data_IF_151475678322
#
_entry.id   IF_151475678322
#
_cell.length_a   1.000
_cell.length_b   1.000
_cell.length_c   1.000
_cell.angle_alpha   90.00
_cell.angle_beta   90.00
_cell.angle_gamma   90.00
#
_symmetry.space_group_name_H-M   'P 1'
#
loop_
_entity.id
_entity.type
_entity.pdbx_description
1 polymer ?
#
# COMPACT_ATOMS: atom_id res chain seq x y z
N UNK A 1 -28.96 50.28 17.59
CA UNK A 1 -29.74 49.78 16.39
C UNK A 1 -28.67 49.95 16.09
N UNK A 2 -28.01 48.87 14.76
CA UNK A 2 -27.26 48.30 14.19
C UNK A 2 -25.74 49.31 14.19
N UNK A 3 -25.21 48.02 13.96
CA UNK A 3 -24.04 47.76 13.11
C UNK A 3 -23.39 46.37 12.84
N UNK A 4 -24.02 46.00 12.06
CA UNK A 4 -23.21 44.54 11.21
C UNK A 4 -21.85 45.24 10.76
N UNK A 5 -20.97 44.12 11.29
CA UNK A 5 -19.60 43.41 10.81
C UNK A 5 -18.83 42.03 11.17
N UNK A 6 -18.66 41.44 10.44
CA UNK A 6 -17.90 40.56 10.13
C UNK A 6 -17.56 39.11 11.10
N UNK A 7 -18.10 38.33 9.98
CA UNK A 7 -16.86 36.43 9.72
C UNK A 7 -17.00 35.89 10.84
N UNK A 8 -17.38 35.03 10.74
CA UNK A 8 -17.79 33.40 10.79
C UNK A 8 -16.89 33.29 9.53
N UNK A 9 -15.47 33.25 9.48
CA UNK A 9 -14.69 32.40 8.35
C UNK A 9 -13.70 32.13 8.84
N UNK A 10 -13.16 31.27 10.00
CA UNK A 10 -12.06 30.38 10.21
C UNK A 10 -12.09 29.17 11.08
N UNK A 11 -13.21 28.22 9.95
CA UNK A 11 -13.05 26.96 10.76
C UNK A 11 -13.01 25.92 9.39
N UNK A 12 -12.43 26.05 8.59
CA UNK A 12 -12.56 25.02 7.01
C UNK A 12 -10.97 25.37 6.78
N UNK A 13 -9.83 25.32 7.64
CA UNK A 13 -8.58 24.69 7.12
C UNK A 13 -7.84 23.56 8.18
N UNK A 14 -8.37 22.25 8.33
CA UNK A 14 -7.86 21.16 8.23
C UNK A 14 -8.17 19.77 8.82
N UNK A 15 -9.33 19.66 7.49
CA UNK A 15 -9.55 17.86 7.21
C UNK A 15 -8.92 17.64 6.04
N UNK A 16 -7.60 17.13 6.26
CA UNK A 16 -6.71 16.66 5.50
C UNK A 16 -7.35 15.19 4.91
N UNK A 17 -7.08 15.13 3.91
CA UNK A 17 -8.39 13.79 3.52
C UNK A 17 -6.80 12.37 4.54
N UNK A 18 -7.76 11.32 5.06
CA UNK A 18 -7.23 10.62 6.16
C UNK A 18 -6.14 9.47 5.20
N UNK A 19 -5.90 9.36 4.23
CA UNK A 19 -4.94 8.36 3.39
C UNK A 19 -3.87 8.56 2.39
N UNK A 20 -3.14 10.03 3.15
CA UNK A 20 -2.16 10.05 2.05
C UNK A 20 -0.85 9.64 3.00
N UNK A 21 -0.57 8.12 2.71
CA UNK A 21 1.11 7.49 2.98
C UNK A 21 2.57 8.46 2.89
N UNK A 22 2.86 8.83 3.88
CA UNK A 22 3.71 9.72 3.62
C UNK A 22 5.29 9.39 2.64
N UNK A 23 5.40 10.49 1.99
CA UNK A 23 6.28 10.56 0.54
C UNK A 23 7.77 10.17 1.08
N UNK A 24 7.88 10.22 2.36
CA UNK A 24 9.21 9.52 2.83
C UNK A 24 9.42 7.85 2.39
N UNK A 25 8.13 7.22 3.02
CA UNK A 25 7.91 6.06 2.90
C UNK A 25 8.05 5.39 1.18
N UNK A 26 7.72 6.36 0.35
CA UNK A 26 8.00 5.82 -0.90
C UNK A 26 9.59 6.51 -1.62
N UNK A 27 9.63 7.12 -0.68
CA UNK A 27 11.23 7.03 -1.45
C UNK A 27 12.54 6.21 -0.64
N UNK A 28 11.90 5.67 0.33
CA UNK A 28 12.66 4.22 0.93
C UNK A 28 12.03 3.07 0.02
N UNK A 29 11.20 3.15 -0.08
CA UNK A 29 10.64 1.64 -1.29
C UNK A 29 11.32 1.85 -2.94
N UNK A 30 11.54 2.60 -3.11
CA UNK A 30 12.31 3.64 -4.76
C UNK A 30 13.61 2.93 -4.65
N UNK A 31 14.53 3.28 -3.32
CA UNK A 31 15.71 3.31 -3.14
C UNK A 31 16.02 1.05 -3.05
N UNK A 32 14.79 0.69 -2.21
CA UNK A 32 14.89 -0.70 -2.38
C UNK A 32 14.90 -1.18 -4.13
N UNK A 33 13.70 -1.02 -4.69
CA UNK A 33 13.59 -1.23 -6.28
C UNK A 33 15.25 -0.86 -7.01
N UNK A 34 15.66 0.53 -6.85
CA UNK A 34 16.55 0.93 -7.29
C UNK A 34 17.63 -0.53 -7.18
N UNK A 35 18.27 -0.80 -5.64
CA UNK A 35 19.25 -1.72 -5.58
C UNK A 35 18.70 -2.89 -5.95
N UNK A 36 17.67 -3.84 -5.78
CA UNK A 36 17.27 -5.04 -6.41
C UNK A 36 17.25 -4.67 -8.35
N UNK A 37 16.80 -3.50 -8.72
CA UNK A 37 16.88 -3.62 -10.12
C UNK A 37 18.33 -3.40 -10.66
N UNK A 38 19.12 -2.83 -9.88
CA UNK A 38 20.56 -2.95 -10.24
C UNK A 38 21.59 -4.74 -10.44
N UNK A 39 21.08 -5.29 -9.18
CA UNK A 39 21.65 -6.85 -8.70
C UNK A 39 20.75 -7.97 -9.82
N UNK A 40 19.32 -7.41 -10.16
CA UNK A 40 18.46 -8.35 -11.66
C UNK A 40 19.35 -8.26 -12.26
N UNK A 41 20.00 -7.11 -12.73
CA UNK A 41 20.89 -7.00 -13.94
C UNK A 41 22.47 -7.64 -13.66
N UNK A 42 22.64 -8.53 -12.66
CA UNK A 42 23.94 -9.22 -12.36
C UNK A 42 23.86 -10.83 -12.27
N UNK A 43 22.37 -10.94 -11.34
CA UNK A 43 21.81 -12.21 -10.96
C UNK A 43 20.53 -12.74 -11.71
N UNK A 44 20.27 -12.07 -11.99
CA UNK A 44 18.56 -12.54 -12.84
C UNK A 44 17.72 -12.13 -11.82
N UNK A 45 16.23 -11.45 -12.55
CA UNK A 45 15.18 -11.73 -11.91
C UNK A 45 14.68 -12.76 -11.29
N UNK A 46 14.71 -14.16 -11.09
CA UNK A 46 13.99 -14.95 -10.23
C UNK A 46 14.94 -15.06 -8.78
N UNK A 47 16.60 -14.79 -9.08
CA UNK A 47 17.26 -15.15 -7.72
C UNK A 47 17.02 -13.79 -7.34
N UNK A 48 16.94 -12.53 -7.48
CA UNK A 48 16.90 -11.08 -7.10
C UNK A 48 15.43 -11.11 -6.07
N UNK A 49 14.59 -11.72 -6.81
CA UNK A 49 12.99 -11.25 -6.47
C UNK A 49 13.35 -12.69 -4.84
N UNK A 50 13.60 -13.49 -5.20
CA UNK A 50 13.77 -14.62 -3.64
C UNK A 50 14.66 -14.11 -2.72
N UNK A 51 15.43 -12.99 -2.98
CA UNK A 51 16.75 -12.70 -2.10
C UNK A 51 16.14 -11.41 -1.76
N UNK A 52 15.06 -10.58 -2.53
CA UNK A 52 14.24 -9.42 -1.51
C UNK A 52 13.10 -9.80 -0.47
N UNK A 53 12.58 -10.90 -1.19
CA UNK A 53 11.82 -12.26 0.11
C UNK A 53 12.65 -11.80 1.33
N UNK A 54 13.26 -13.36 1.14
CA UNK A 54 14.41 -12.99 2.42
C UNK A 54 15.04 -12.19 2.77
N UNK A 55 15.37 -11.41 2.64
CA UNK A 55 15.81 -9.71 2.92
C UNK A 55 15.14 -9.51 3.82
N UNK A 56 13.40 -9.31 3.38
CA UNK A 56 12.52 -8.67 4.09
C UNK A 56 11.90 -8.91 5.15
N UNK A 57 12.09 -10.61 5.47
CA UNK A 57 11.84 -11.52 6.35
C UNK A 57 12.52 -11.57 7.59
N UNK A 58 14.38 -11.23 7.05
CA UNK A 58 14.93 -11.35 7.95
C UNK A 58 15.06 -9.81 9.02
N UNK A 59 14.89 -8.76 8.21
CA UNK A 59 14.53 -7.22 8.94
C UNK A 59 13.13 -7.47 9.78
N UNK A 60 12.33 -8.39 8.95
CA UNK A 60 10.67 -8.10 9.72
C UNK A 60 10.95 -9.09 11.10
N UNK A 61 11.79 -9.80 10.97
CA UNK A 61 12.19 -11.01 12.46
C UNK A 61 13.00 -10.07 13.48
N UNK A 62 13.22 -9.01 12.93
CA UNK A 62 14.28 -7.89 14.33
C UNK A 62 13.65 -7.18 14.59
N UNK A 63 12.12 -6.70 13.23
CA UNK A 63 11.16 -5.93 14.04
C UNK A 63 10.14 -6.51 14.65
N UNK A 64 9.91 -7.88 15.14
CA UNK A 64 9.19 -8.76 16.01
C UNK A 64 9.50 -9.05 17.10
N UNK A 65 10.59 -9.28 17.25
CA UNK A 65 11.57 -9.50 18.17
C UNK A 65 11.88 -7.98 19.11
N UNK A 66 12.03 -7.16 18.22
CA UNK A 66 11.96 -5.75 18.97
C UNK A 66 10.67 -5.26 19.37
N UNK A 67 9.35 -5.96 19.53
CA UNK A 67 7.95 -5.11 19.42
C UNK A 67 6.95 -5.82 20.65
N UNK A 68 7.27 -7.47 20.43
CA UNK A 68 6.79 -8.45 20.54
C UNK A 68 6.81 -8.82 22.34
N UNK A 69 5.63 -9.10 23.11
CA UNK A 69 5.82 -9.16 24.85
C UNK A 69 6.13 -10.61 25.12
N UNK A 70 5.00 -11.56 24.77
CA UNK A 70 5.77 -12.70 24.15
C UNK A 70 5.93 -13.53 22.89
N UNK A 71 7.24 -13.63 22.46
CA UNK A 71 7.61 -14.43 21.61
C UNK A 71 7.32 -15.37 20.86
N UNK A 72 6.82 -16.24 21.69
CA UNK A 72 6.51 -17.80 21.59
C UNK A 72 4.25 -17.60 21.38
N UNK A 73 4.02 -16.85 22.27
CA UNK A 73 2.63 -17.42 22.04
C UNK A 73 2.05 -16.22 20.61
N UNK A 74 2.99 -14.92 20.20
CA UNK A 74 2.33 -14.05 18.91
C UNK A 74 3.14 -14.59 17.76
N UNK A 75 3.95 -15.51 17.72
CA UNK A 75 4.58 -15.85 16.65
C UNK A 75 3.54 -16.19 15.61
N UNK A 76 2.64 -17.14 16.04
CA UNK A 76 1.82 -17.08 14.66
C UNK A 76 1.11 -16.03 14.01
N UNK A 77 0.62 -14.98 14.93
CA UNK A 77 -0.58 -13.69 14.53
C UNK A 77 0.08 -13.05 13.84
N UNK A 78 1.76 -12.86 14.20
CA UNK A 78 2.67 -11.91 13.44
C UNK A 78 3.02 -12.56 12.05
N UNK A 79 3.06 -13.96 11.92
CA UNK A 79 3.65 -14.39 10.54
C UNK A 79 1.96 -14.53 9.76
N UNK A 80 0.89 -14.42 10.17
CA UNK A 80 -0.26 -14.14 9.59
C UNK A 80 -0.96 -12.99 9.04
N UNK A 81 -0.27 -12.33 10.00
CA UNK A 81 -0.41 -10.71 10.01
C UNK A 81 0.25 -10.49 8.39
N UNK A 82 1.61 -10.75 8.47
CA UNK A 82 2.95 -10.41 7.48
C UNK A 82 2.36 -10.72 6.05
N UNK A 83 1.83 -12.11 6.37
CA UNK A 83 1.75 -12.95 4.90
C UNK A 83 0.73 -12.55 4.04
N UNK A 84 -0.46 -12.04 4.85
CA UNK A 84 -1.76 -11.58 4.45
C UNK A 84 -1.29 -10.21 4.19
N UNK A 85 -0.95 -9.10 4.63
CA UNK A 85 0.02 -8.27 4.06
C UNK A 85 0.36 -8.25 2.63
N UNK A 86 1.48 -9.06 2.80
CA UNK A 86 1.97 -9.41 1.55
C UNK A 86 1.26 -10.00 0.37
N UNK A 87 0.47 -11.36 0.41
CA UNK A 87 -0.58 -11.09 -0.40
C UNK A 87 -1.21 -9.92 -1.04
N UNK A 88 -1.95 -9.29 -0.01
CA UNK A 88 -2.78 -8.04 -0.23
C UNK A 88 -2.11 -7.10 -1.59
N UNK A 89 -0.39 -6.50 -1.16
CA UNK A 89 -0.05 -5.53 -2.06
C UNK A 89 0.42 -6.48 -3.06
N UNK A 90 0.76 -7.89 -3.35
CA UNK A 90 1.07 -8.53 -4.38
C UNK A 90 0.09 -8.48 -5.38
N UNK A 91 -1.56 -8.40 -5.06
CA UNK A 91 -2.04 -8.66 -5.60
C UNK A 91 -2.77 -7.38 -6.25
N UNK A 92 -2.87 -6.17 -5.33
CA UNK A 92 -2.71 -4.65 -5.89
C UNK A 92 -1.69 -4.30 -7.48
N UNK A 93 -0.60 -4.61 -6.66
CA UNK A 93 0.66 -4.67 -7.90
C UNK A 93 0.50 -5.69 -9.46
N UNK A 94 0.27 -6.64 -9.42
CA UNK A 94 -0.38 -7.34 -10.05
C UNK A 94 -1.65 -6.97 -11.52
N UNK A 95 -2.86 -6.46 -10.28
CA UNK A 95 -3.96 -5.74 -11.20
C UNK A 95 -3.29 -4.59 -11.44
N UNK A 96 -2.81 -3.55 -11.21
CA UNK A 96 -1.86 -1.72 -11.59
C UNK A 96 -0.92 -2.81 -12.48
N UNK A 97 -0.19 -3.42 -12.80
CA UNK A 97 1.04 -4.11 -13.88
C UNK A 97 -0.08 -4.13 -15.32
N UNK A 98 -1.21 -5.49 -14.49
CA UNK A 98 -1.84 -5.69 -15.51
C UNK A 98 -2.65 -5.02 -16.25
N UNK A 99 -3.61 -4.08 -15.90
CA UNK A 99 -4.03 -3.02 -16.18
C UNK A 99 -3.51 -2.02 -16.81
N UNK A 100 -1.78 -1.78 -16.65
CA UNK A 100 -0.93 -0.81 -17.06
C UNK A 100 -0.58 -1.29 -18.58
N UNK A 101 -0.40 -2.46 -18.63
CA UNK A 101 0.06 -2.76 -19.88
C UNK A 101 -0.61 -4.13 -20.43
N UNK A 102 -1.82 -3.79 -20.13
CA UNK A 102 -3.22 -4.43 -21.20
C UNK A 102 -3.29 -6.15 -20.73
N UNK A 103 -1.93 -6.87 -19.54
CA UNK A 103 -2.64 -8.23 -19.42
C UNK A 103 -3.41 -8.60 -18.68
N UNK A 104 -4.36 -9.74 -18.70
CA UNK A 104 -5.30 -10.24 -17.84
C UNK A 104 -4.07 -11.27 -17.05
N UNK A 105 -4.41 -10.71 -15.81
CA UNK A 105 -3.80 -11.43 -14.25
C UNK A 105 -5.07 -12.03 -14.20
N UNK A 106 -5.68 -12.17 -14.20
CA UNK A 106 -7.13 -13.39 -13.57
C UNK A 106 -8.20 -12.11 -12.51
N UNK A 107 -8.91 -13.06 -11.84
CA UNK A 107 -9.64 -12.34 -10.99
C UNK A 107 -9.03 -12.19 -10.12
N UNK A 108 -8.93 -10.28 -9.27
CA UNK A 108 -8.60 -10.04 -7.94
C UNK A 108 -8.91 -10.67 -6.98
N UNK A 109 -8.28 -11.15 -5.74
CA UNK A 109 -8.90 -11.50 -4.48
C UNK A 109 -9.00 -10.23 -3.72
N UNK A 110 -9.04 -8.95 -4.26
CA UNK A 110 -9.36 -7.68 -3.44
C UNK A 110 -10.62 -7.55 -4.60
N UNK A 111 -11.18 -8.05 -5.31
CA UNK A 111 -12.32 -7.10 -6.44
C UNK A 111 -13.57 -6.94 -5.21
N UNK A 112 -13.92 -8.03 -4.04
CA UNK A 112 -14.58 -7.55 -3.54
C UNK A 112 -15.00 -5.86 -2.70
N UNK A 113 -13.66 -6.26 -2.18
CA UNK A 113 -13.13 -4.63 -1.61
C UNK A 113 -12.69 -3.25 -2.10
N UNK A 114 -12.77 -3.80 -3.56
CA UNK A 114 -12.67 -2.71 -4.63
C UNK A 114 -13.99 -2.26 -4.83
N UNK A 115 -15.18 -3.04 -5.06
CA UNK A 115 -16.37 -3.03 -5.25
C UNK A 115 -16.69 -2.09 -3.60
N UNK A 116 -16.48 -2.95 -2.58
CA UNK A 116 -16.95 -2.22 -1.72
C UNK A 116 -16.22 -0.66 -1.15
N UNK A 117 -15.23 -0.29 -1.65
CA UNK A 117 -14.61 1.20 -1.42
C UNK A 117 -15.14 1.99 -2.98
N UNK A 118 -16.41 1.45 -3.85
CA UNK A 118 -16.18 2.24 -5.14
C UNK A 118 -15.14 2.38 -6.63
N UNK A 119 -13.93 1.74 -5.88
CA UNK A 119 -12.93 1.61 -7.02
C UNK A 119 -13.08 0.73 -8.36
N UNK A 120 -13.07 1.48 -8.94
CA UNK A 120 -13.65 0.54 -10.58
C UNK A 120 -11.88 0.60 -10.88
N UNK A 121 -11.72 -0.70 -11.88
CA UNK A 121 -10.54 -1.16 -12.27
C UNK A 121 -10.74 -0.82 -13.80
N UNK A 122 -10.96 0.69 -13.92
CA UNK A 122 -11.20 0.98 -15.35
C UNK A 122 -9.78 1.61 -15.75
N UNK A 123 -9.10 0.95 -16.63
CA UNK A 123 -8.00 1.19 -17.70
C UNK A 123 -6.76 2.50 -16.86
N UNK A 124 -6.45 2.01 -16.09
CA UNK A 124 -4.76 2.56 -15.72
C UNK A 124 -4.82 3.93 -14.29
N UNK A 125 -5.86 4.33 -13.79
CA UNK A 125 -5.60 4.44 -12.48
C UNK A 125 -6.88 4.74 -11.58
N UNK A 126 -6.49 3.86 -10.39
CA UNK A 126 -7.41 4.05 -9.18
C UNK A 126 -7.80 5.43 -9.04
N UNK A 127 -9.57 5.58 -9.73
CA UNK A 127 -10.24 7.23 -9.54
C UNK A 127 -10.82 6.69 -8.23
N UNK A 128 -11.23 7.41 -7.27
CA UNK A 128 -11.59 7.68 -5.97
C UNK A 128 -13.57 7.75 -7.15
N UNK A 129 -14.54 7.15 -7.26
CA UNK A 129 -15.99 7.70 -7.27
C UNK A 129 -16.09 8.02 -6.38
N UNK A 130 -16.48 9.92 -6.59
CA UNK A 130 -17.27 10.51 -5.72
C UNK A 130 -18.68 10.28 -5.36
N UNK A 131 -18.59 10.68 -4.18
CA UNK A 131 -20.26 9.96 -3.93
C UNK A 131 -21.29 10.90 -4.28
N UNK A 132 -22.04 9.77 -4.51
CA UNK A 132 -23.35 10.26 -5.24
C UNK A 132 -23.70 11.48 -4.42
N UNK A 133 -24.56 12.75 -4.63
CA UNK A 133 -25.03 13.39 -3.82
C UNK A 133 -26.24 13.38 -3.69
N UNK A 134 -26.79 12.72 -2.49
CA UNK A 134 -28.43 13.13 -2.01
C UNK A 134 -28.82 14.35 -1.96
#
# INVERSE_FOLDING_TARGET
>A
MSDDNQTQADTAANAAPQNQVDPAFFTCVNEYLELTNKQAKEQGLKRISMASVYAASRFNAHVYLANVSDPAAERKDFLDYMTNMYRRMLNENLDGLGAERGINVGESELAAEYAAAGVKLDAGVPTLAEPAKE
#
